data_IF_724011812574
#
_entry.id   IF_724011812574
#
_cell.length_a   1.000
_cell.length_b   1.000
_cell.length_c   1.000
_cell.angle_alpha   90.00
_cell.angle_beta   90.00
_cell.angle_gamma   90.00
#
_symmetry.space_group_name_H-M   'P 1'
#
loop_
_entity.id
_entity.type
_entity.pdbx_description
1 polymer ?
#
# COMPACT_ATOMS: atom_id res chain seq x y z
N UNK A 1 -145.16 173.79 -9.67
CA UNK A 1 -144.78 175.19 -9.22
C UNK A 1 -145.15 175.99 -9.88
N UNK A 2 -146.41 176.94 -9.89
CA UNK A 2 -146.26 178.53 -10.54
C UNK A 2 -145.94 178.71 -11.76
N UNK A 3 -146.70 179.82 -12.19
CA UNK A 3 -147.55 180.87 -12.33
C UNK A 3 -148.56 180.91 -13.98
N UNK A 4 -149.72 180.93 -13.87
CA UNK A 4 -150.68 182.39 -13.55
C UNK A 4 -150.02 183.47 -14.96
N UNK A 5 -150.88 184.04 -15.80
CA UNK A 5 -151.33 185.05 -15.64
C UNK A 5 -151.95 185.14 -17.61
N UNK A 6 -152.80 185.57 -18.33
CA UNK A 6 -153.96 186.38 -17.78
C UNK A 6 -154.55 187.25 -19.54
N UNK A 7 -155.44 186.51 -19.50
CA UNK A 7 -156.68 187.97 -19.73
C UNK A 7 -156.38 188.87 -21.10
N UNK A 8 -157.40 190.00 -21.67
CA UNK A 8 -159.07 190.16 -21.51
C UNK A 8 -159.20 190.76 -23.09
N UNK A 9 -160.43 190.15 -23.99
CA UNK A 9 -161.58 190.88 -24.07
C UNK A 9 -161.56 192.12 -24.73
N UNK A 10 -162.48 192.36 -25.78
CA UNK A 10 -163.86 193.72 -25.99
C UNK A 10 -164.66 193.45 -27.50
N UNK A 11 -165.44 192.72 -27.45
CA UNK A 11 -166.79 193.18 -27.40
C UNK A 11 -167.14 194.67 -28.86
N UNK A 12 -167.99 193.60 -29.93
CA UNK A 12 -169.03 194.46 -31.00
C UNK A 12 -170.22 193.34 -31.06
N UNK A 13 -171.45 193.85 -31.29
CA UNK A 13 -172.91 193.17 -30.76
C UNK A 13 -173.60 193.11 -32.39
N UNK A 14 -174.09 192.34 -32.52
CA UNK A 14 -175.02 191.89 -33.97
C UNK A 14 -176.03 191.08 -33.80
N UNK A 15 -177.29 190.88 -33.83
CA UNK A 15 -178.04 190.18 -33.24
C UNK A 15 -178.58 189.11 -34.55
N UNK A 16 -178.05 187.78 -33.88
CA UNK A 16 -178.65 186.13 -33.93
C UNK A 16 -179.95 186.26 -35.34
N UNK A 17 -179.15 185.18 -35.83
CA UNK A 17 -179.84 183.84 -36.90
C UNK A 17 -179.47 182.76 -36.01
N UNK A 18 -179.94 181.79 -36.06
CA UNK A 18 -180.25 179.91 -35.25
C UNK A 18 -179.39 179.38 -36.33
N UNK A 19 -178.71 179.81 -37.49
CA UNK A 19 -177.93 178.80 -38.23
C UNK A 19 -176.76 179.07 -37.71
N UNK A 20 -175.84 180.34 -37.65
CA UNK A 20 -174.28 180.27 -37.36
C UNK A 20 -174.27 180.03 -35.87
N UNK A 21 -175.05 179.66 -35.04
CA UNK A 21 -174.60 179.35 -33.72
C UNK A 21 -174.08 177.65 -34.47
N UNK A 22 -175.17 177.27 -35.27
CA UNK A 22 -174.89 175.44 -35.37
C UNK A 22 -173.78 175.58 -36.00
N UNK A 23 -172.87 176.42 -36.95
CA UNK A 23 -172.04 176.29 -37.69
C UNK A 23 -170.50 176.65 -36.48
N UNK A 24 -170.41 177.18 -35.94
CA UNK A 24 -169.93 177.43 -34.74
C UNK A 24 -169.60 176.15 -33.89
N UNK A 25 -170.84 175.55 -33.53
CA UNK A 25 -170.65 174.32 -32.74
C UNK A 25 -170.05 173.29 -33.02
N UNK A 26 -171.17 172.73 -34.94
CA UNK A 26 -170.00 172.10 -35.49
C UNK A 26 -168.50 172.67 -35.95
N UNK A 27 -167.89 173.40 -36.02
CA UNK A 27 -166.57 173.69 -36.10
C UNK A 27 -165.37 173.64 -35.44
N UNK A 28 -166.43 173.86 -33.96
CA UNK A 28 -165.35 173.36 -32.08
C UNK A 28 -165.56 171.88 -32.30
N UNK A 29 -166.90 171.30 -32.58
CA UNK A 29 -166.43 169.85 -32.21
C UNK A 29 -165.85 169.08 -33.46
N UNK A 30 -165.78 169.92 -34.38
CA UNK A 30 -164.53 169.27 -35.40
C UNK A 30 -163.11 169.38 -35.10
N UNK A 31 -162.65 170.85 -34.58
CA UNK A 31 -161.53 170.96 -34.08
C UNK A 31 -161.06 170.19 -33.11
N UNK A 32 -162.36 169.76 -31.76
CA UNK A 32 -162.01 169.21 -30.57
C UNK A 32 -161.81 168.01 -31.05
N UNK A 33 -162.33 167.39 -31.71
CA UNK A 33 -162.41 166.10 -32.92
C UNK A 33 -160.85 166.03 -33.11
N UNK A 34 -160.63 167.00 -34.13
CA UNK A 34 -159.00 166.69 -34.70
C UNK A 34 -157.88 166.96 -33.64
N UNK A 35 -157.84 167.82 -32.82
CA UNK A 35 -157.34 168.05 -31.81
C UNK A 35 -157.19 166.57 -30.95
N UNK A 36 -158.14 166.22 -30.38
CA UNK A 36 -158.55 164.36 -29.92
C UNK A 36 -157.54 163.57 -30.81
N UNK A 37 -158.01 163.66 -32.20
CA UNK A 37 -157.08 162.47 -33.29
C UNK A 37 -155.90 162.96 -32.74
N UNK A 38 -155.35 164.18 -33.09
CA UNK A 38 -153.63 164.40 -32.96
C UNK A 38 -153.44 164.33 -31.95
N UNK A 39 -153.86 164.45 -30.62
CA UNK A 39 -153.78 163.79 -29.23
C UNK A 39 -153.35 162.03 -29.11
N UNK A 40 -154.32 161.26 -29.69
CA UNK A 40 -154.17 159.61 -29.98
C UNK A 40 -152.84 159.48 -31.02
N UNK A 41 -153.09 160.28 -32.18
CA UNK A 41 -151.57 160.25 -32.65
C UNK A 41 -150.18 160.45 -32.32
N UNK A 42 -150.25 161.33 -31.54
CA UNK A 42 -149.00 161.68 -30.66
C UNK A 42 -149.21 160.43 -29.41
N UNK A 43 -150.09 160.13 -28.72
CA UNK A 43 -149.56 158.71 -27.84
C UNK A 43 -149.40 157.61 -28.65
N UNK A 44 -149.96 156.89 -29.79
CA UNK A 44 -150.11 155.89 -30.72
C UNK A 44 -148.44 155.99 -30.97
N UNK A 45 -147.79 157.26 -31.29
CA UNK A 45 -146.72 157.32 -31.83
C UNK A 45 -145.27 157.08 -30.26
N UNK A 46 -145.70 157.92 -29.51
CA UNK A 46 -145.12 157.65 -28.15
C UNK A 46 -145.05 156.39 -27.71
N UNK A 47 -146.12 155.65 -28.05
CA UNK A 47 -146.08 154.28 -27.51
C UNK A 47 -145.11 153.39 -28.74
N UNK A 48 -145.09 153.94 -30.05
CA UNK A 48 -144.63 152.98 -31.07
C UNK A 48 -142.91 153.60 -30.47
N UNK A 49 -142.55 154.53 -30.26
CA UNK A 49 -141.36 154.73 -30.47
C UNK A 49 -140.92 154.11 -28.76
N UNK A 50 -141.55 153.94 -27.53
CA UNK A 50 -141.28 153.12 -26.38
C UNK A 50 -141.13 151.58 -26.47
N UNK A 51 -142.03 151.67 -27.52
CA UNK A 51 -141.99 149.73 -27.94
C UNK A 51 -140.56 149.72 -29.18
N UNK A 52 -140.28 150.34 -29.80
CA UNK A 52 -139.15 150.41 -30.70
C UNK A 52 -137.67 150.33 -29.88
N UNK A 53 -138.03 151.30 -28.71
CA UNK A 53 -137.21 151.59 -27.92
C UNK A 53 -136.96 150.10 -26.68
N UNK A 54 -137.79 149.74 -26.65
CA UNK A 54 -138.10 148.51 -25.78
C UNK A 54 -137.19 147.22 -26.41
N UNK A 55 -137.51 147.13 -27.86
CA UNK A 55 -137.75 146.19 -28.95
C UNK A 55 -135.69 146.37 -29.01
N UNK A 56 -135.21 147.52 -29.45
CA UNK A 56 -133.89 147.81 -29.47
C UNK A 56 -133.36 147.66 -28.27
N UNK A 57 -133.50 147.44 -26.96
CA UNK A 57 -132.98 147.41 -25.69
C UNK A 57 -132.90 145.94 -25.55
N UNK A 58 -133.91 144.60 -26.31
CA UNK A 58 -134.08 143.42 -26.44
C UNK A 58 -133.01 142.42 -27.24
N UNK A 59 -133.17 143.36 -28.44
CA UNK A 59 -132.47 143.26 -29.80
C UNK A 59 -131.10 143.28 -29.09
N UNK A 60 -130.45 144.71 -28.54
CA UNK A 60 -129.34 144.65 -28.12
C UNK A 60 -128.94 143.51 -26.84
N UNK A 61 -129.77 143.00 -25.89
CA UNK A 61 -129.27 142.17 -24.68
C UNK A 61 -128.82 140.90 -25.94
N UNK A 62 -129.52 140.59 -26.62
CA UNK A 62 -129.59 139.35 -27.18
C UNK A 62 -128.43 139.42 -28.12
N UNK A 63 -127.86 140.35 -28.72
CA UNK A 63 -126.69 140.47 -29.29
C UNK A 63 -125.54 140.35 -28.71
N UNK A 64 -125.59 140.70 -27.18
CA UNK A 64 -124.40 141.00 -26.03
C UNK A 64 -124.62 139.22 -25.78
N UNK A 65 -125.42 138.68 -25.76
CA UNK A 65 -125.83 136.95 -24.98
C UNK A 65 -125.16 136.35 -25.96
N UNK A 66 -125.65 136.87 -27.64
CA UNK A 66 -124.90 135.77 -28.93
C UNK A 66 -123.05 135.89 -29.06
N UNK A 67 -122.66 137.11 -28.89
CA UNK A 67 -121.52 137.47 -28.55
C UNK A 67 -120.76 136.81 -27.45
N UNK A 68 -121.41 136.72 -26.36
CA UNK A 68 -120.35 136.02 -25.07
C UNK A 68 -120.85 134.50 -25.66
N UNK A 69 -121.87 134.31 -26.63
CA UNK A 69 -121.55 132.60 -26.30
C UNK A 69 -121.08 132.41 -27.39
N UNK A 70 -120.81 132.97 -28.78
CA UNK A 70 -119.91 133.20 -29.84
C UNK A 70 -118.29 133.17 -29.14
N UNK A 71 -117.89 133.90 -27.80
CA UNK A 71 -116.71 134.16 -27.38
C UNK A 71 -116.58 132.22 -26.64
N UNK A 72 -117.68 132.37 -25.85
CA UNK A 72 -117.38 130.88 -25.40
C UNK A 72 -117.33 129.70 -26.25
N UNK A 73 -117.99 129.75 -27.79
CA UNK A 73 -117.37 128.64 -28.57
C UNK A 73 -116.07 129.09 -29.04
N UNK A 74 -115.74 130.08 -29.16
CA UNK A 74 -114.32 130.57 -29.52
C UNK A 74 -112.81 129.72 -28.29
N UNK A 75 -113.46 130.02 -27.19
CA UNK A 75 -112.09 130.04 -26.37
C UNK A 75 -112.58 128.28 -25.90
N UNK A 76 -113.74 127.62 -26.17
CA UNK A 76 -113.80 126.06 -26.08
C UNK A 76 -113.46 125.30 -27.09
N UNK A 77 -113.04 126.08 -28.51
CA UNK A 77 -112.36 125.66 -28.90
C UNK A 77 -110.62 125.86 -29.53
N UNK A 78 -110.50 126.91 -28.77
CA UNK A 78 -109.30 126.69 -28.44
C UNK A 78 -108.75 125.82 -27.41
N UNK A 79 -109.75 126.01 -26.19
CA UNK A 79 -109.00 124.93 -25.32
C UNK A 79 -109.09 123.09 -26.05
N UNK A 80 -110.37 123.20 -26.63
CA UNK A 80 -110.28 121.60 -27.33
C UNK A 80 -108.94 121.40 -28.38
N UNK A 81 -108.62 122.43 -29.21
CA UNK A 81 -107.27 122.37 -30.31
C UNK A 81 -105.89 122.21 -29.27
N UNK A 82 -105.67 122.58 -27.87
CA UNK A 82 -104.89 122.74 -27.25
C UNK A 82 -104.69 121.64 -26.40
N UNK A 83 -105.87 120.85 -26.11
CA UNK A 83 -105.80 119.65 -25.54
C UNK A 83 -106.08 118.32 -27.06
N UNK A 84 -105.76 118.94 -27.92
CA UNK A 84 -105.63 117.84 -29.09
C UNK A 84 -104.28 117.74 -29.35
N UNK A 85 -103.42 118.85 -29.22
CA UNK A 85 -102.02 119.13 -29.60
C UNK A 85 -101.14 118.98 -28.30
N UNK A 86 -101.82 119.14 -26.68
CA UNK A 86 -101.34 117.63 -26.02
C UNK A 86 -100.97 116.46 -26.14
N UNK A 87 -102.51 116.07 -26.60
CA UNK A 87 -102.55 114.62 -26.88
C UNK A 87 -101.64 114.14 -28.26
N UNK A 88 -101.90 115.02 -29.38
CA UNK A 88 -100.62 114.46 -30.04
C UNK A 88 -99.70 114.63 -29.96
N UNK A 89 -98.88 115.39 -29.28
CA UNK A 89 -97.42 115.84 -28.39
C UNK A 89 -97.13 114.23 -27.38
N UNK A 90 -98.37 113.80 -27.10
CA UNK A 90 -97.72 112.83 -26.12
C UNK A 90 -98.01 111.38 -26.56
N UNK A 91 -98.42 111.25 -27.79
CA UNK A 91 -98.80 109.95 -29.10
C UNK A 91 -97.49 109.99 -29.20
N UNK A 92 -96.55 111.49 -29.99
CA UNK A 92 -95.51 111.38 -30.50
C UNK A 92 -94.38 111.43 -29.33
N UNK A 93 -94.32 111.58 -28.31
CA UNK A 93 -93.45 111.03 -27.14
C UNK A 93 -93.60 109.49 -26.93
N UNK A 94 -94.70 109.36 -26.68
CA UNK A 94 -94.81 107.72 -26.26
C UNK A 94 -93.82 106.80 -27.51
N UNK A 95 -94.68 107.03 -28.94
CA UNK A 95 -94.45 106.13 -30.05
C UNK A 95 -92.48 106.81 -30.03
N UNK A 96 -91.97 107.61 -29.47
CA UNK A 96 -90.43 108.15 -29.27
C UNK A 96 -89.69 106.94 -28.75
N UNK A 97 -90.39 106.91 -27.13
CA UNK A 97 -90.05 106.16 -26.12
C UNK A 97 -90.23 104.65 -26.93
N UNK A 98 -91.07 104.51 -27.22
CA UNK A 98 -92.02 102.76 -27.86
C UNK A 98 -90.41 102.50 -28.64
N UNK A 99 -89.88 103.40 -29.72
CA UNK A 99 -88.85 103.29 -30.79
C UNK A 99 -87.56 102.89 -29.89
N UNK A 100 -87.04 103.82 -29.19
CA UNK A 100 -86.04 104.06 -28.22
C UNK A 100 -85.91 102.71 -27.20
N UNK A 101 -86.96 102.28 -26.67
CA UNK A 101 -87.54 101.10 -25.93
C UNK A 101 -86.89 99.34 -27.13
N UNK A 102 -87.49 99.74 -28.02
CA UNK A 102 -87.28 98.82 -29.26
C UNK A 102 -85.91 98.97 -29.50
N UNK A 103 -85.26 99.50 -29.87
CA UNK A 103 -84.12 99.72 -30.08
C UNK A 103 -83.12 99.53 -28.92
N UNK A 104 -83.14 100.01 -27.67
CA UNK A 104 -82.42 99.46 -26.61
C UNK A 104 -83.22 98.04 -26.47
N UNK A 105 -84.01 97.28 -26.80
CA UNK A 105 -84.24 96.19 -26.31
C UNK A 105 -83.83 94.88 -27.51
N UNK A 106 -83.57 95.44 -28.38
CA UNK A 106 -83.05 94.55 -29.64
C UNK A 106 -81.18 94.76 -29.68
N UNK A 107 -80.71 95.83 -28.82
CA UNK A 107 -79.37 96.04 -28.24
C UNK A 107 -78.68 94.74 -27.28
N UNK A 108 -79.63 95.04 -26.22
CA UNK A 108 -79.64 94.18 -25.20
C UNK A 108 -79.69 92.85 -25.21
N UNK A 109 -80.86 92.33 -26.40
CA UNK A 109 -81.00 90.77 -26.66
C UNK A 109 -79.31 90.54 -27.37
N UNK A 110 -79.21 91.52 -28.63
CA UNK A 110 -77.91 91.39 -29.19
C UNK A 110 -76.32 90.80 -27.99
N UNK A 111 -76.57 91.60 -26.91
CA UNK A 111 -75.53 91.89 -26.66
C UNK A 111 -75.82 90.15 -25.54
N UNK A 112 -76.72 90.24 -25.19
CA UNK A 112 -76.84 88.49 -24.39
C UNK A 112 -76.82 87.57 -24.90
N UNK A 113 -77.21 87.60 -26.40
CA UNK A 113 -76.70 86.29 -27.24
C UNK A 113 -75.38 86.19 -27.65
N UNK A 114 -74.39 86.93 -27.76
CA UNK A 114 -73.16 87.68 -27.82
C UNK A 114 -72.13 86.64 -26.53
N UNK A 115 -72.91 86.96 -25.50
CA UNK A 115 -72.57 86.63 -24.09
C UNK A 115 -72.67 85.29 -23.85
N UNK A 116 -73.76 84.84 -23.98
CA UNK A 116 -74.39 83.71 -23.94
C UNK A 116 -73.55 82.48 -25.06
N UNK A 117 -73.18 82.70 -26.38
CA UNK A 117 -72.34 82.21 -26.83
C UNK A 117 -70.92 82.36 -26.51
N UNK A 118 -70.60 83.50 -26.15
CA UNK A 118 -69.16 83.39 -25.45
C UNK A 118 -68.67 82.40 -24.19
N UNK A 119 -70.21 82.26 -23.29
CA UNK A 119 -70.11 81.70 -22.41
C UNK A 119 -70.28 80.23 -22.67
N UNK A 120 -71.09 79.77 -23.42
CA UNK A 120 -70.93 78.83 -24.07
C UNK A 120 -69.63 77.82 -24.48
N UNK A 121 -69.08 78.72 -25.04
CA UNK A 121 -67.34 78.20 -25.64
C UNK A 121 -66.44 78.25 -24.49
N UNK A 122 -66.58 79.11 -23.77
CA UNK A 122 -66.14 78.70 -22.58
C UNK A 122 -66.48 77.88 -21.58
N UNK A 123 -67.05 77.57 -21.82
CA UNK A 123 -67.49 76.00 -21.03
C UNK A 123 -66.64 74.71 -21.17
N UNK A 124 -66.77 74.96 -23.01
CA UNK A 124 -66.44 73.75 -23.60
C UNK A 124 -64.99 73.83 -23.77
N UNK A 125 -64.18 74.81 -23.69
CA UNK A 125 -62.82 74.49 -23.43
C UNK A 125 -62.63 74.55 -21.89
N UNK A 126 -63.15 74.67 -20.98
CA UNK A 126 -63.11 74.19 -19.69
C UNK A 126 -63.58 73.00 -19.29
N UNK A 127 -64.23 72.58 -20.26
CA UNK A 127 -64.40 71.21 -20.18
C UNK A 127 -63.25 69.99 -20.81
N UNK A 128 -62.71 70.83 -22.16
CA UNK A 128 -61.43 70.54 -22.94
C UNK A 128 -60.32 70.14 -22.12
N UNK A 129 -59.90 71.25 -21.45
CA UNK A 129 -59.18 71.44 -20.47
C UNK A 129 -59.19 70.46 -19.14
N UNK A 130 -60.46 70.63 -18.91
CA UNK A 130 -60.52 68.89 -17.72
C UNK A 130 -59.88 67.82 -17.77
N UNK A 131 -60.39 67.55 -18.94
CA UNK A 131 -60.32 66.04 -19.22
C UNK A 131 -58.92 66.25 -19.83
N UNK A 132 -57.95 67.11 -20.52
CA UNK A 132 -56.68 67.07 -20.57
C UNK A 132 -56.00 66.54 -19.41
N UNK A 133 -56.56 67.65 -18.50
CA UNK A 133 -55.85 67.53 -16.78
C UNK A 133 -55.90 66.42 -16.02
N UNK A 134 -57.47 65.55 -16.32
CA UNK A 134 -57.38 64.51 -15.47
C UNK A 134 -56.82 63.08 -16.98
N UNK A 135 -56.34 63.53 -17.82
CA UNK A 135 -55.44 62.62 -18.56
C UNK A 135 -53.90 62.46 -17.78
N UNK A 136 -53.40 63.63 -17.50
CA UNK A 136 -51.89 63.91 -17.08
C UNK A 136 -51.78 63.35 -15.87
N UNK A 137 -53.12 63.53 -15.11
CA UNK A 137 -53.48 63.25 -13.70
C UNK A 137 -52.96 61.44 -13.64
N UNK A 138 -54.02 61.15 -14.41
CA UNK A 138 -54.09 59.46 -14.75
C UNK A 138 -52.56 58.98 -15.12
N UNK A 139 -51.95 59.71 -15.83
CA UNK A 139 -50.68 59.23 -16.65
C UNK A 139 -49.03 59.06 -15.58
N UNK A 140 -49.81 60.47 -14.54
CA UNK A 140 -48.68 60.58 -13.31
C UNK A 140 -48.90 59.97 -12.80
N UNK A 141 -49.89 59.39 -12.05
CA UNK A 141 -50.69 57.85 -11.43
C UNK A 141 -49.70 56.74 -11.72
N UNK A 142 -50.05 56.20 -12.94
CA UNK A 142 -49.42 55.27 -13.25
C UNK A 142 -48.05 55.08 -13.61
N UNK A 143 -47.12 56.79 -13.29
CA UNK A 143 -45.76 56.81 -13.80
C UNK A 143 -45.11 56.32 -12.46
N UNK A 144 -46.08 57.12 -11.33
CA UNK A 144 -45.63 56.89 -9.56
C UNK A 144 -45.85 55.40 -8.94
N UNK A 145 -46.89 54.47 -9.91
CA UNK A 145 -47.30 53.13 -9.13
C UNK A 145 -46.17 52.33 -10.07
N UNK A 146 -45.78 52.60 -11.35
CA UNK A 146 -44.51 51.77 -11.75
C UNK A 146 -43.16 52.48 -11.53
N UNK A 147 -42.80 53.95 -11.22
CA UNK A 147 -41.96 53.65 -10.14
C UNK A 147 -41.35 53.11 -8.75
N UNK A 148 -42.50 53.15 -8.13
CA UNK A 148 -43.02 52.05 -7.04
C UNK A 148 -42.49 50.71 -7.21
N UNK A 149 -43.12 50.21 -8.06
CA UNK A 149 -42.77 48.65 -8.20
C UNK A 149 -41.28 48.83 -8.51
N UNK A 150 -41.06 49.58 -9.93
CA UNK A 150 -39.79 49.20 -9.80
C UNK A 150 -38.87 49.32 -8.61
N UNK A 151 -39.00 50.57 -7.75
CA UNK A 151 -38.09 50.74 -6.46
C UNK A 151 -38.20 49.56 -5.59
N UNK A 152 -38.70 48.67 -5.39
CA UNK A 152 -39.26 47.37 -4.53
C UNK A 152 -38.76 46.11 -5.31
N UNK A 153 -38.40 46.10 -6.31
CA UNK A 153 -38.00 45.18 -7.53
C UNK A 153 -36.71 45.64 -6.97
N UNK A 154 -35.57 46.67 -7.34
CA UNK A 154 -34.45 46.91 -6.81
C UNK A 154 -34.27 46.54 -5.29
N UNK A 155 -34.73 46.94 -4.57
CA UNK A 155 -34.52 46.64 -2.90
C UNK A 155 -34.80 44.77 -2.81
N UNK A 156 -35.49 44.18 -3.54
CA UNK A 156 -35.61 42.84 -3.25
C UNK A 156 -34.30 42.16 -3.74
N UNK A 157 -33.82 42.47 -5.16
CA UNK A 157 -32.61 42.20 -6.14
C UNK A 157 -31.64 42.82 -5.07
N UNK A 158 -31.11 43.98 -4.10
CA UNK A 158 -30.48 44.22 -3.35
C UNK A 158 -30.07 43.33 -2.07
N UNK A 159 -31.40 43.14 -1.58
CA UNK A 159 -31.40 42.23 -0.28
C UNK A 159 -31.08 40.99 -0.65
N UNK A 160 -31.54 40.81 -1.52
CA UNK A 160 -31.69 38.38 -2.04
C UNK A 160 -29.65 38.49 -2.34
N UNK A 161 -29.40 39.47 -3.38
CA UNK A 161 -27.41 39.55 -3.62
C UNK A 161 -27.10 39.60 -2.22
N UNK A 162 -27.72 40.54 -1.03
CA UNK A 162 -26.82 40.56 0.19
C UNK A 162 -27.20 38.86 0.61
N UNK A 163 -28.15 38.74 0.94
CA UNK A 163 -27.79 37.19 1.25
C UNK A 163 -27.41 36.36 0.62
N UNK A 164 -27.08 36.23 -0.38
CA UNK A 164 -25.71 35.06 -0.80
C UNK A 164 -24.67 35.75 -0.59
N UNK A 165 -24.48 37.08 -0.68
CA UNK A 165 -23.07 37.39 0.30
C UNK A 165 -22.82 37.24 1.31
N UNK A 166 -23.63 37.22 1.98
CA UNK A 166 -23.66 37.26 3.82
C UNK A 166 -23.21 38.64 4.44
N UNK A 167 -23.49 39.74 3.43
CA UNK A 167 -23.25 40.98 3.91
C UNK A 167 -24.72 41.75 4.17
N UNK A 168 -24.49 42.45 5.81
CA UNK A 168 -25.20 43.43 5.83
C UNK A 168 -25.18 44.66 5.14
N UNK A 169 -26.38 45.18 4.09
CA UNK A 169 -26.44 46.11 3.49
C UNK A 169 -27.06 47.22 4.17
N UNK A 170 -27.99 46.77 4.76
CA UNK A 170 -29.03 48.00 5.72
C UNK A 170 -28.75 49.23 6.09
N UNK A 171 -27.25 49.09 6.59
CA UNK A 171 -26.53 51.23 6.95
C UNK A 171 -25.81 51.59 5.88
N UNK A 172 -25.62 50.63 4.53
CA UNK A 172 -24.42 51.11 4.11
C UNK A 172 -25.54 52.59 2.97
N UNK A 173 -24.74 53.38 2.58
CA UNK A 173 -25.19 55.04 1.78
C UNK A 173 -25.34 54.14 0.40
N UNK A 174 -24.46 53.24 -0.27
CA UNK A 174 -24.82 52.54 -1.35
C UNK A 174 -24.25 51.07 -1.33
N UNK A 175 -25.31 50.79 -1.02
CA UNK A 175 -25.47 48.88 -1.12
C UNK A 175 -24.78 48.75 -2.14
N UNK A 176 -25.51 48.95 -3.19
CA UNK A 176 -24.68 48.36 -4.76
C UNK A 176 -23.48 47.93 -4.61
N UNK A 177 -22.24 49.22 -4.61
CA UNK A 177 -21.26 49.61 -4.37
C UNK A 177 -20.77 48.61 -3.73
N UNK A 178 -21.02 48.21 -2.29
CA UNK A 178 -20.37 47.27 -1.62
C UNK A 178 -20.80 46.08 -2.00
N UNK A 179 -21.66 45.55 -2.49
CA UNK A 179 -22.13 44.10 -2.91
C UNK A 179 -21.58 43.87 -4.10
N UNK A 180 -20.88 45.28 -5.28
CA UNK A 180 -20.34 44.61 -6.70
C UNK A 180 -18.85 44.66 -6.02
N UNK A 181 -18.46 45.30 -4.53
CA UNK A 181 -16.70 45.09 -4.55
C UNK A 181 -16.75 43.47 -4.11
N UNK A 182 -17.66 43.14 -3.17
CA UNK A 182 -17.48 41.78 -2.63
C UNK A 182 -17.35 40.75 -3.42
N UNK A 183 -18.46 40.94 -4.82
CA UNK A 183 -18.37 40.10 -6.10
C UNK A 183 -16.68 40.52 -6.46
N UNK A 184 -16.11 40.90 -6.21
CA UNK A 184 -15.33 41.25 -7.18
C UNK A 184 -14.05 40.51 -6.51
N UNK A 185 -13.66 40.88 -5.28
CA UNK A 185 -13.04 40.56 -4.33
C UNK A 185 -13.28 38.44 -4.22
N UNK A 186 -14.33 37.91 -3.84
CA UNK A 186 -14.74 36.87 -4.59
C UNK A 186 -14.35 35.48 -5.97
N UNK A 187 -14.72 36.76 -6.91
CA UNK A 187 -14.03 36.81 -7.91
C UNK A 187 -12.33 36.49 -8.36
N UNK A 188 -11.80 37.27 -7.71
CA UNK A 188 -10.29 37.36 -7.20
C UNK A 188 -10.19 35.96 -6.29
N UNK A 189 -10.43 35.81 -5.72
CA UNK A 189 -10.52 34.69 -4.59
C UNK A 189 -10.63 33.53 -5.46
N UNK A 190 -11.49 33.01 -6.45
CA UNK A 190 -11.67 32.15 -6.88
C UNK A 190 -10.77 31.92 -8.04
N UNK A 191 -10.08 32.81 -8.63
CA UNK A 191 -9.19 32.77 -9.50
C UNK A 191 -8.22 32.49 -8.85
N UNK A 192 -7.47 32.99 -7.83
CA UNK A 192 -6.36 32.44 -7.34
C UNK A 192 -6.31 30.81 -6.89
N UNK A 193 -7.63 30.28 -5.72
CA UNK A 193 -7.92 29.18 -5.77
C UNK A 193 -7.91 28.00 -7.09
N UNK A 194 -8.35 28.48 -8.13
CA UNK A 194 -8.35 27.63 -9.66
C UNK A 194 -6.85 27.31 -10.05
N UNK A 195 -5.90 28.83 -9.79
CA UNK A 195 -4.34 28.74 -9.93
C UNK A 195 -3.82 27.36 -9.13
N UNK A 196 -4.13 27.75 -7.82
CA UNK A 196 -3.38 26.50 -6.67
C UNK A 196 -4.15 24.97 -6.91
N UNK A 197 -5.03 25.17 -7.57
CA UNK A 197 -5.91 23.59 -7.63
C UNK A 197 -4.94 23.51 -8.79
N UNK A 198 -4.91 24.22 -10.44
CA UNK A 198 -4.16 23.90 -11.18
C UNK A 198 -2.48 23.24 -10.57
N UNK A 199 -1.79 23.96 -9.76
CA UNK A 199 -0.41 24.10 -9.73
C UNK A 199 -0.31 22.68 -8.88
N UNK A 200 -1.17 22.25 -7.78
CA UNK A 200 -1.77 21.13 -6.94
C UNK A 200 -2.22 19.80 -8.19
N UNK A 201 -2.62 20.04 -9.35
CA UNK A 201 -2.73 19.04 -10.09
C UNK A 201 -1.19 18.20 -10.80
N UNK A 202 -0.50 19.35 -11.21
CA UNK A 202 0.73 19.37 -11.60
C UNK A 202 1.64 18.67 -11.11
N UNK A 203 1.25 18.99 -9.74
CA UNK A 203 2.55 18.61 -9.12
C UNK A 203 2.07 17.06 -8.37
N UNK A 204 1.11 16.82 -8.40
CA UNK A 204 0.49 15.35 -8.23
C UNK A 204 0.78 14.12 -8.99
N UNK A 205 0.59 15.13 -10.41
CA UNK A 205 1.25 14.77 -11.94
C UNK A 205 2.38 13.99 -11.89
N UNK A 206 3.14 15.00 -11.65
CA UNK A 206 4.90 14.86 -11.47
C UNK A 206 5.07 13.68 -10.53
N UNK A 207 4.70 13.82 -9.34
CA UNK A 207 4.83 12.66 -8.05
C UNK A 207 4.33 11.52 -8.50
N UNK A 208 2.92 11.16 -9.80
CA UNK A 208 2.51 10.32 -10.00
C UNK A 208 3.15 9.30 -11.11
N UNK A 209 3.77 10.51 -11.74
CA UNK A 209 5.26 9.73 -12.92
C UNK A 209 6.00 9.04 -12.12
N UNK A 210 7.00 10.04 -11.06
CA UNK A 210 8.00 9.96 -10.09
C UNK A 210 7.13 8.12 -9.24
N UNK A 211 6.88 8.14 -8.88
CA UNK A 211 6.18 6.86 -8.35
C UNK A 211 6.07 5.62 -9.28
N UNK A 212 6.09 5.83 -10.20
CA UNK A 212 6.17 5.32 -11.50
C UNK A 212 7.23 4.47 -11.92
N UNK A 213 8.59 5.43 -12.27
CA UNK A 213 9.47 5.56 -11.97
C UNK A 213 10.37 4.97 -11.18
N UNK A 214 9.59 5.39 -9.87
CA UNK A 214 10.39 4.37 -8.81
C UNK A 214 10.18 3.02 -8.46
N UNK A 215 8.69 2.59 -8.83
CA UNK A 215 8.29 1.29 -8.99
C UNK A 215 8.80 0.86 -10.02
N UNK A 216 9.11 1.04 -10.79
CA UNK A 216 10.29 0.06 -12.11
C UNK A 216 11.19 0.00 -11.65
N UNK A 217 11.91 0.99 -10.92
CA UNK A 217 13.36 0.64 -10.53
C UNK A 217 13.76 -0.24 -9.85
N UNK A 218 12.31 -0.32 -8.48
CA UNK A 218 12.10 -1.49 -7.73
C UNK A 218 11.87 -2.68 -8.26
N UNK A 219 11.15 -2.59 -9.72
CA UNK A 219 11.06 -4.13 -9.88
C UNK A 219 12.18 -4.76 -10.60
N UNK A 220 13.11 -3.85 -11.26
CA UNK A 220 14.57 -3.89 -11.31
C UNK A 220 15.50 -4.64 -10.67
N UNK A 221 15.60 -4.12 -9.21
CA UNK A 221 16.46 -4.33 -8.42
C UNK A 221 15.86 -6.00 -7.86
N UNK A 222 14.55 -6.02 -7.96
CA UNK A 222 14.12 -7.15 -7.38
C UNK A 222 14.53 -8.56 -8.12
N UNK A 223 14.44 -7.88 -9.56
CA UNK A 223 14.95 -8.99 -10.63
C UNK A 223 16.42 -9.43 -10.51
N UNK A 224 17.24 -7.76 -9.85
CA UNK A 224 18.56 -8.40 -10.34
C UNK A 224 18.86 -9.34 -8.58
N UNK A 225 18.49 -9.14 -7.54
CA UNK A 225 18.39 -9.77 -6.32
C UNK A 225 17.85 -11.12 -6.59
N UNK A 226 17.08 -11.19 -7.41
CA UNK A 226 16.41 -12.81 -7.59
C UNK A 226 17.55 -13.45 -8.35
N UNK A 227 18.06 -12.93 -9.40
CA UNK A 227 19.55 -13.53 -10.40
C UNK A 227 20.68 -13.86 -9.51
N UNK A 228 21.14 -12.49 -8.66
CA UNK A 228 22.19 -12.70 -7.64
C UNK A 228 21.88 -13.82 -6.65
N UNK A 229 20.51 -14.07 -6.20
CA UNK A 229 20.04 -15.44 -4.97
C UNK A 229 20.22 -16.30 -6.27
N UNK A 230 19.93 -16.85 -7.46
CA UNK A 230 19.93 -17.87 -8.01
C UNK A 230 21.30 -18.10 -8.11
N UNK A 231 21.79 -17.38 -8.43
CA UNK A 231 23.93 -17.73 -8.51
C UNK A 231 24.34 -17.99 -6.88
N UNK A 232 24.05 -17.36 -5.94
CA UNK A 232 24.13 -17.45 -4.67
C UNK A 232 23.89 -19.25 -4.42
N UNK A 233 22.50 -19.72 -4.74
CA UNK A 233 22.43 -20.74 -4.59
C UNK A 233 23.60 -21.59 -5.69
N UNK A 234 23.36 -21.43 -6.46
CA UNK A 234 24.36 -22.22 -7.46
C UNK A 234 25.73 -22.37 -7.03
N UNK A 235 26.54 -21.52 -6.07
CA UNK A 235 27.52 -21.48 -5.57
C UNK A 235 27.32 -22.54 -4.24
N UNK A 236 26.62 -22.34 -3.58
CA UNK A 236 26.53 -23.29 -2.34
C UNK A 236 26.99 -24.47 -2.94
N UNK A 237 25.56 -24.96 -4.07
CA UNK A 237 25.68 -26.20 -4.46
C UNK A 237 26.98 -27.07 -4.87
N UNK A 238 27.77 -26.00 -5.79
CA UNK A 238 29.34 -26.27 -6.09
C UNK A 238 30.02 -26.38 -5.26
N UNK A 239 29.72 -25.48 -3.84
CA UNK A 239 31.08 -25.78 -2.54
C UNK A 239 30.51 -27.37 -1.56
N UNK A 240 29.06 -27.61 -2.02
CA UNK A 240 28.99 -28.83 -0.95
C UNK A 240 29.45 -29.81 -2.00
N UNK A 241 29.31 -30.18 -3.26
CA UNK A 241 30.33 -30.77 -4.36
C UNK A 241 31.49 -30.73 -4.08
N UNK A 242 31.93 -30.20 -3.61
CA UNK A 242 33.48 -29.90 -3.52
C UNK A 242 34.09 -30.57 -2.42
N UNK A 243 33.45 -30.33 -1.36
CA UNK A 243 33.27 -30.64 0.28
C UNK A 243 33.29 -32.64 -0.06
N UNK A 244 31.99 -32.34 -0.72
CA UNK A 244 31.97 -33.78 -0.81
C UNK A 244 33.14 -34.81 -1.45
N UNK A 245 33.68 -34.48 -2.53
CA UNK A 245 35.14 -34.97 -3.22
C UNK A 245 36.16 -34.90 -2.86
N UNK A 246 36.52 -33.62 -1.51
CA UNK A 246 37.28 -33.45 -1.04
C UNK A 246 37.19 -34.75 0.53
N UNK A 247 35.98 -34.82 1.11
CA UNK A 247 35.87 -36.08 2.13
C UNK A 247 35.94 -37.33 1.89
N UNK A 248 35.62 -37.26 0.45
CA UNK A 248 36.07 -38.62 -0.84
C UNK A 248 37.42 -38.58 -0.67
N UNK A 249 38.60 -37.81 -1.28
CA UNK A 249 39.68 -37.47 -1.32
C UNK A 249 40.41 -37.84 -0.23
N UNK A 250 39.73 -37.32 0.90
CA UNK A 250 40.66 -37.17 2.27
C UNK A 250 40.30 -38.50 2.65
N UNK A 251 39.13 -39.65 2.39
CA UNK A 251 39.43 -41.09 3.28
C UNK A 251 40.05 -41.85 2.00
N UNK A 252 40.30 -41.46 0.59
CA UNK A 252 41.07 -42.18 -0.31
C UNK A 252 42.85 -42.43 0.31
N UNK A 253 43.19 -40.94 0.34
CA UNK A 253 44.13 -40.59 1.01
C UNK A 253 44.40 -41.62 2.49
N UNK A 254 43.59 -41.85 3.17
CA UNK A 254 43.47 -42.01 4.58
C UNK A 254 43.48 -43.72 4.16
N UNK A 255 43.19 -44.09 3.24
CA UNK A 255 42.94 -45.69 3.39
C UNK A 255 44.71 -46.16 2.68
N UNK A 256 45.16 -45.21 1.33
CA UNK A 256 46.81 -45.44 0.95
C UNK A 256 48.10 -44.90 2.18
N UNK A 257 47.41 -43.96 3.08
CA UNK A 257 48.16 -43.94 4.44
C UNK A 257 48.78 -45.20 5.49
N UNK A 258 47.34 -46.10 5.34
CA UNK A 258 47.11 -47.43 6.19
C UNK A 258 47.96 -48.43 5.46
N UNK A 259 48.09 -48.21 4.03
CA UNK A 259 48.61 -49.26 3.08
C UNK A 259 49.87 -48.91 3.01
N UNK A 260 50.33 -47.80 2.99
CA UNK A 260 51.83 -47.46 3.60
C UNK A 260 52.66 -48.00 4.55
N UNK A 261 51.57 -47.50 5.85
CA UNK A 261 52.03 -48.30 7.17
C UNK A 261 52.54 -49.53 6.93
N UNK A 262 51.23 -50.45 6.63
CA UNK A 262 51.27 -51.88 6.58
C UNK A 262 52.39 -52.54 5.48
N UNK A 263 52.63 -51.46 4.26
CA UNK A 263 53.69 -51.84 3.78
C UNK A 263 54.98 -51.80 4.68
N UNK A 264 55.80 -50.58 5.21
CA UNK A 264 56.20 -50.21 6.01
C UNK A 264 56.67 -51.75 7.15
N UNK A 265 55.59 -51.91 7.75
CA UNK A 265 55.55 -53.37 8.69
C UNK A 265 56.26 -54.32 8.06
N UNK A 266 55.33 -55.00 6.92
CA UNK A 266 55.92 -55.79 6.08
C UNK A 266 57.57 -55.66 5.57
N UNK A 267 57.92 -54.56 5.36
CA UNK A 267 59.20 -54.33 5.12
C UNK A 267 59.76 -54.67 6.39
N UNK A 268 59.82 -54.41 6.96
CA UNK A 268 60.90 -54.20 8.26
C UNK A 268 60.75 -55.81 8.84
N UNK A 269 59.90 -56.25 8.58
CA UNK A 269 59.53 -58.16 9.34
C UNK A 269 60.55 -58.84 8.44
N UNK A 270 60.54 -58.54 6.84
CA UNK A 270 61.13 -59.46 5.83
C UNK A 270 62.89 -58.59 6.14
N UNK A 271 63.16 -57.57 6.53
CA UNK A 271 64.49 -57.01 6.66
C UNK A 271 64.99 -57.49 7.97
N UNK A 272 64.01 -57.98 9.15
CA UNK A 272 64.55 -58.54 10.28
C UNK A 272 64.69 -60.11 9.76
N UNK A 273 63.90 -60.95 9.03
CA UNK A 273 63.76 -62.58 8.80
C UNK A 273 65.38 -62.55 7.27
N UNK A 274 65.56 -61.59 6.88
CA UNK A 274 66.61 -61.23 6.06
C UNK A 274 67.72 -61.07 6.95
N UNK A 275 68.02 -60.32 7.73
CA UNK A 275 69.39 -60.34 8.64
C UNK A 275 69.35 -61.95 9.38
N UNK A 276 68.31 -61.78 10.10
CA UNK A 276 67.91 -63.33 11.44
C UNK A 276 68.59 -64.32 9.47
N UNK A 277 68.76 -64.61 8.51
CA UNK A 277 69.19 -65.64 7.92
C UNK A 277 70.51 -65.40 7.39
N UNK A 278 70.81 -64.23 7.12
CA UNK A 278 71.94 -63.90 7.01
C UNK A 278 73.20 -64.26 8.57
N UNK A 279 72.60 -64.01 9.67
CA UNK A 279 73.17 -64.43 10.61
C UNK A 279 73.12 -66.12 10.52
N UNK A 280 72.41 -66.68 10.49
CA UNK A 280 72.08 -68.17 10.51
C UNK A 280 73.48 -68.91 9.49
N UNK A 281 73.26 -68.40 8.09
CA UNK A 281 74.15 -68.77 7.14
C UNK A 281 75.52 -68.27 7.24
N UNK A 282 75.72 -67.23 8.35
CA UNK A 282 77.36 -67.29 8.69
C UNK A 282 77.62 -67.75 9.83
N UNK A 283 76.53 -68.77 10.58
CA UNK A 283 77.17 -69.71 11.67
C UNK A 283 77.01 -71.34 10.28
N UNK A 284 76.46 -70.93 9.84
CA UNK A 284 76.42 -72.48 8.90
C UNK A 284 78.15 -71.67 8.27
N UNK A 285 78.17 -71.29 7.61
CA UNK A 285 79.67 -70.70 6.87
C UNK A 285 80.42 -70.83 7.95
N UNK A 286 80.47 -70.75 9.53
CA UNK A 286 81.47 -71.00 10.69
C UNK A 286 81.48 -72.53 10.69
N UNK A 287 80.73 -73.43 10.96
CA UNK A 287 80.44 -74.83 11.06
C UNK A 287 80.87 -75.28 9.95
N UNK A 288 80.49 -75.36 8.97
CA UNK A 288 81.52 -75.45 8.07
C UNK A 288 82.87 -75.76 7.46
N UNK A 289 83.67 -74.18 7.57
CA UNK A 289 85.18 -74.22 7.93
C UNK A 289 85.38 -75.08 9.09
N UNK A 290 84.74 -74.63 10.55
CA UNK A 290 85.40 -76.05 11.45
C UNK A 290 85.10 -76.95 11.50
N UNK A 291 84.07 -77.43 10.55
CA UNK A 291 84.31 -79.24 9.73
C UNK A 291 85.40 -79.63 8.87
N UNK A 292 85.54 -78.28 7.93
CA UNK A 292 86.35 -78.77 6.78
C UNK A 292 88.26 -78.86 7.11
N UNK A 293 88.18 -77.90 9.03
CA UNK A 293 89.14 -77.75 9.47
C UNK A 293 89.56 -78.88 10.30
N UNK A 294 88.38 -79.86 10.48
CA UNK A 294 88.54 -81.13 11.62
C UNK A 294 88.78 -82.02 10.52
N UNK A 295 88.07 -82.20 9.11
CA UNK A 295 87.87 -83.12 8.25
C UNK A 295 89.37 -83.48 7.94
N UNK A 296 90.42 -81.89 7.48
CA UNK A 296 91.34 -81.89 6.77
C UNK A 296 92.69 -82.30 8.32
N UNK A 297 92.44 -82.32 9.63
CA UNK A 297 93.04 -82.88 10.63
C UNK A 297 93.29 -83.84 10.46
N UNK A 298 92.15 -84.94 10.56
CA UNK A 298 91.79 -86.14 10.60
C UNK A 298 92.57 -86.88 9.22
N UNK A 299 92.72 -86.42 8.01
CA UNK A 299 92.86 -86.63 6.94
C UNK A 299 94.44 -86.91 7.09
N UNK A 300 95.15 -85.91 8.16
CA UNK A 300 96.64 -85.88 8.00
C UNK A 300 96.93 -87.02 9.17
N UNK A 301 96.35 -86.89 10.42
CA UNK A 301 95.73 -88.08 11.51
C UNK A 301 95.94 -89.29 10.63
N UNK A 302 95.27 -89.39 9.39
CA UNK A 302 94.83 -90.95 8.78
C UNK A 302 96.10 -91.21 8.03
N UNK A 303 96.75 -90.02 7.36
CA UNK A 303 97.96 -90.18 6.72
C UNK A 303 99.22 -90.52 7.56
N UNK A 304 99.48 -90.34 8.69
CA UNK A 304 100.12 -90.33 9.99
C UNK A 304 100.26 -91.80 10.12
N UNK A 305 98.95 -92.14 10.73
CA UNK A 305 98.57 -93.20 10.88
C UNK A 305 99.14 -94.60 9.70
N UNK A 306 98.61 -94.44 8.68
CA UNK A 306 99.29 -95.34 7.67
C UNK A 306 100.63 -95.14 7.33
N UNK A 307 101.28 -94.27 7.39
CA UNK A 307 102.76 -94.36 7.17
C UNK A 307 103.13 -94.86 8.18
N UNK A 308 102.78 -95.12 9.53
CA UNK A 308 103.67 -95.65 10.78
C UNK A 308 102.84 -97.30 11.01
N UNK A 309 102.08 -97.32 10.06
CA UNK A 309 101.52 -99.06 9.71
C UNK A 309 102.60 -99.59 8.86
N UNK A 310 102.67 -98.52 7.62
CA UNK A 310 103.47 -99.24 6.89
C UNK A 310 105.23 -99.31 7.56
N UNK A 311 105.34 -98.67 8.16
CA UNK A 311 107.05 -98.48 9.13
C UNK A 311 106.61 -100.25 10.08
N UNK A 312 105.56 -100.13 10.87
CA UNK A 312 105.78 -101.53 11.27
C UNK A 312 105.49 -102.41 10.67
N UNK A 313 104.83 -102.88 9.59
CA UNK A 313 105.04 -103.72 8.42
C UNK A 313 106.53 -104.13 7.77
N UNK A 314 107.08 -103.03 7.73
CA UNK A 314 108.82 -103.55 7.38
C UNK A 314 109.64 -103.73 8.61
N UNK A 315 109.14 -103.16 9.80
CA UNK A 315 110.20 -103.60 11.21
C UNK A 315 109.75 -105.29 11.25
N UNK A 316 108.37 -105.84 11.40
CA UNK A 316 108.17 -106.88 11.37
C UNK A 316 109.12 -108.22 10.01
N UNK A 317 108.68 -107.47 8.77
CA UNK A 317 109.30 -108.75 7.73
C UNK A 317 110.75 -108.45 7.86
N UNK A 318 111.72 -107.54 8.30
CA UNK A 318 112.97 -107.46 8.49
C UNK A 318 113.01 -108.69 9.84
N UNK A 319 112.68 -108.30 11.02
CA UNK A 319 112.65 -109.26 12.16
C UNK A 319 112.04 -111.03 11.49
N UNK A 320 111.70 -111.27 10.40
CA UNK A 320 110.91 -112.52 10.07
C UNK A 320 112.19 -113.31 9.28
N UNK A 321 113.08 -112.06 8.53
CA UNK A 321 113.89 -112.45 7.85
C UNK A 321 115.08 -113.09 8.76
N UNK A 322 115.82 -113.89 8.12
CA UNK A 322 116.86 -115.06 9.08
C UNK A 322 117.36 -115.37 7.49
N UNK A 323 118.79 -116.54 8.34
CA UNK A 323 120.00 -116.74 7.04
C UNK A 323 119.22 -117.92 6.31
N UNK A 324 118.39 -118.51 6.31
CA UNK A 324 117.30 -118.85 5.74
C UNK A 324 116.39 -118.92 4.26
N UNK A 325 116.05 -117.09 4.71
CA UNK A 325 114.93 -116.83 4.07
C UNK A 325 114.60 -115.39 4.10
N UNK A 326 114.17 -114.66 2.70
CA UNK A 326 113.77 -113.28 3.32
C UNK A 326 112.62 -112.62 3.21
N UNK A 327 112.04 -111.94 3.66
CA UNK A 327 110.39 -111.72 4.08
C UNK A 327 110.24 -110.49 3.23
N UNK A 328 108.93 -109.88 2.50
CA UNK A 328 108.52 -109.00 2.00
C UNK A 328 107.72 -108.16 3.38
N UNK A 329 107.81 -106.92 3.60
CA UNK A 329 106.80 -106.35 4.24
C UNK A 329 105.59 -106.17 3.78
N UNK A 330 104.66 -107.15 3.59
CA UNK A 330 103.24 -107.37 3.39
C UNK A 330 103.07 -108.00 4.42
N UNK A 331 100.96 -107.83 5.05
CA UNK A 331 100.77 -108.56 5.82
C UNK A 331 100.31 -110.10 5.13
N UNK A 332 100.25 -110.29 4.39
CA UNK A 332 100.40 -112.02 4.04
C UNK A 332 101.57 -112.50 3.69
N UNK A 333 102.31 -112.01 3.44
CA UNK A 333 104.30 -112.39 3.34
C UNK A 333 104.31 -112.54 4.72
N UNK A 334 104.16 -111.81 5.66
CA UNK A 334 104.19 -111.97 7.34
C UNK A 334 103.75 -113.05 7.86
N UNK A 335 102.72 -113.50 7.36
CA UNK A 335 101.33 -114.59 8.31
C UNK A 335 101.68 -115.90 7.80
N UNK A 336 102.27 -115.92 6.05
CA UNK A 336 102.90 -117.08 5.52
C UNK A 336 104.11 -117.54 6.03
N UNK A 337 104.68 -116.65 6.32
CA UNK A 337 106.44 -117.00 7.35
C UNK A 337 106.48 -117.51 8.54
N UNK A 338 105.45 -116.99 9.59
CA UNK A 338 104.95 -117.47 10.76
C UNK A 338 104.61 -118.81 10.73
N UNK A 339 103.70 -119.04 10.21
CA UNK A 339 102.81 -120.60 9.25
C UNK A 339 103.70 -121.25 9.30
N UNK A 340 104.56 -120.80 8.25
CA UNK A 340 106.14 -122.27 8.12
C UNK A 340 106.61 -122.25 9.16
N UNK A 341 107.46 -121.68 10.17
CA UNK A 341 107.98 -121.85 11.50
C UNK A 341 106.64 -122.13 12.03
N UNK A 342 105.72 -122.36 12.71
CA UNK A 342 104.92 -122.95 13.39
C UNK A 342 104.81 -124.85 12.84
N UNK A 343 104.77 -124.74 11.35
CA UNK A 343 104.93 -126.14 10.72
C UNK A 343 106.33 -126.93 11.36
N UNK A 344 107.08 -126.47 11.21
CA UNK A 344 108.71 -126.84 11.45
C UNK A 344 108.64 -127.49 13.07
N UNK A 345 108.23 -126.14 14.07
CA UNK A 345 108.12 -126.60 15.51
C UNK A 345 107.55 -127.57 15.84
N UNK A 346 106.14 -128.07 15.22
CA UNK A 346 105.22 -129.08 15.25
C UNK A 346 105.41 -130.37 15.04
N UNK A 347 106.41 -129.90 13.87
CA UNK A 347 106.91 -131.18 12.99
C UNK A 347 108.05 -132.60 14.19
N UNK A 348 109.00 -130.80 15.11
CA UNK A 348 110.15 -131.68 16.11
C UNK A 348 109.10 -131.99 16.91
N UNK A 349 108.08 -131.49 17.40
CA UNK A 349 107.47 -132.14 18.58
C UNK A 349 107.23 -133.30 18.41
N UNK A 350 106.51 -133.56 17.46
CA UNK A 350 105.98 -135.26 16.96
C UNK A 350 107.81 -136.22 16.92
N UNK A 351 108.35 -135.44 16.77
CA UNK A 351 109.84 -136.67 16.93
C UNK A 351 110.17 -137.19 18.15
N UNK A 352 110.27 -135.60 18.77
CA UNK A 352 110.59 -135.87 20.69
C UNK A 352 109.30 -136.96 20.98
N UNK A 353 108.37 -136.76 20.58
CA UNK A 353 107.59 -137.88 21.58
C UNK A 353 107.34 -139.50 21.19
N UNK A 354 107.87 -139.19 19.80
CA UNK A 354 108.41 -140.78 19.61
C UNK A 354 109.74 -141.71 19.98
N UNK A 355 110.36 -140.86 20.30
CA UNK A 355 111.90 -140.95 21.03
C UNK A 355 111.33 -140.89 22.50
N UNK A 356 110.81 -140.71 22.86
CA UNK A 356 109.92 -140.64 24.46
C UNK A 356 109.46 -142.31 24.66
N UNK A 357 108.72 -142.51 24.01
CA UNK A 357 108.31 -143.76 23.94
C UNK A 357 109.47 -144.86 23.82
N UNK A 358 110.29 -144.83 23.05
CA UNK A 358 110.92 -145.83 22.94
C UNK A 358 112.33 -146.40 24.04
N UNK A 359 112.27 -145.07 24.87
CA UNK A 359 113.11 -145.01 25.74
C UNK A 359 112.27 -146.00 27.16
N UNK A 360 110.69 -145.35 27.36
CA UNK A 360 110.00 -145.84 28.48
C UNK A 360 110.35 -147.66 28.29
N UNK A 361 110.04 -147.85 26.64
CA UNK A 361 109.81 -149.79 26.28
C UNK A 361 111.48 -150.46 26.63
N UNK A 362 112.47 -149.96 26.38
CA UNK A 362 113.80 -150.19 27.03
C UNK A 362 113.29 -150.42 28.55
N UNK A 363 113.45 -149.30 29.57
CA UNK A 363 113.43 -149.51 30.95
C UNK A 363 112.82 -150.29 31.10
N UNK A 364 111.71 -150.71 30.90
CA UNK A 364 110.62 -152.10 31.14
C UNK A 364 111.17 -153.41 31.21
N UNK A 365 112.16 -153.50 29.98
CA UNK A 365 112.84 -154.53 29.71
C UNK A 365 114.04 -155.11 30.77
N UNK A 366 114.52 -153.69 30.82
CA UNK A 366 116.11 -154.18 32.32
C UNK A 366 115.41 -154.66 33.45
N UNK A 367 114.38 -153.98 33.91
CA UNK A 367 113.41 -154.09 34.78
C UNK A 367 112.88 -155.69 35.51
N UNK A 368 112.63 -156.12 33.96
CA UNK A 368 112.29 -157.57 33.79
C UNK A 368 113.49 -158.54 34.18
N UNK A 369 114.86 -157.88 33.54
CA UNK A 369 115.80 -158.85 33.73
C UNK A 369 116.45 -159.13 35.10
N UNK A 370 116.41 -157.79 35.57
CA UNK A 370 117.35 -157.28 36.56
C UNK A 370 115.99 -158.58 38.05
N UNK A 371 115.28 -158.64 37.69
CA UNK A 371 114.00 -159.27 38.82
C UNK A 371 114.46 -161.00 38.40
N UNK A 372 114.52 -161.63 37.42
CA UNK A 372 114.82 -162.57 37.34
C UNK A 372 116.36 -163.49 37.50
N UNK A 373 117.31 -162.46 37.66
CA UNK A 373 118.90 -162.36 38.12
C UNK A 373 118.73 -162.56 39.63
N UNK A 374 117.59 -161.73 40.55
CA UNK A 374 117.55 -161.77 41.58
C UNK A 374 116.99 -163.47 42.21
N UNK A 375 116.10 -163.90 41.67
CA UNK A 375 115.98 -165.48 42.25
C UNK A 375 116.11 -166.47 41.67
N UNK A 376 117.27 -166.57 40.70
CA UNK A 376 118.19 -167.43 40.75
C UNK A 376 119.67 -167.72 42.02
N UNK A 377 119.97 -165.97 42.28
CA UNK A 377 120.92 -165.92 43.48
C UNK A 377 120.16 -166.37 44.69
N UNK A 378 118.70 -166.44 44.95
CA UNK A 378 118.34 -167.29 46.30
C UNK A 378 118.34 -168.21 46.30
N UNK A 379 118.14 -169.11 45.03
CA UNK A 379 117.99 -170.57 44.53
C UNK A 379 119.25 -171.57 45.67
N UNK A 380 120.71 -170.38 44.85
CA UNK A 380 121.66 -170.93 44.89
C UNK A 380 121.89 -170.97 46.25
N UNK A 381 121.62 -170.24 47.24
CA UNK A 381 121.99 -169.77 48.73
C UNK A 381 121.21 -170.77 49.65
N UNK A 382 120.50 -171.37 49.38
CA UNK A 382 120.03 -172.51 49.82
C UNK A 382 120.69 -173.89 49.18
N UNK A 383 120.32 -173.94 48.29
CA UNK A 383 121.40 -175.32 47.98
C UNK A 383 123.07 -175.37 48.96
N UNK A 384 123.42 -174.15 48.89
CA UNK A 384 124.36 -173.91 50.07
C UNK A 384 124.50 -174.17 51.16
N UNK A 385 123.34 -173.54 52.09
CA UNK A 385 122.95 -174.23 53.36
C UNK A 385 122.65 -175.67 53.95
N UNK A 386 122.00 -176.30 52.61
CA UNK A 386 121.91 -178.08 52.68
C UNK A 386 123.05 -179.16 52.71
N UNK A 387 123.81 -178.14 52.38
CA UNK A 387 125.89 -178.92 52.03
C UNK A 387 126.42 -178.85 53.61
N UNK A 388 126.16 -178.09 53.69
CA UNK A 388 126.76 -177.34 55.65
C UNK A 388 126.33 -178.57 56.72
N UNK A 389 125.08 -178.61 56.38
CA UNK A 389 124.37 -179.43 57.33
C UNK A 389 124.54 -181.19 57.51
N UNK A 390 124.58 -181.68 56.29
CA UNK A 390 125.70 -182.95 56.19
C UNK A 390 126.62 -183.09 56.50
N UNK A 391 127.33 -181.83 56.58
CA UNK A 391 129.06 -181.92 56.86
C UNK A 391 129.20 -181.98 58.23
N UNK A 392 128.26 -181.58 59.29
CA UNK A 392 127.52 -181.96 60.38
C UNK A 392 127.65 -182.98 61.37
N UNK A 393 126.22 -183.90 60.51
CA UNK A 393 126.12 -185.08 60.89
C UNK A 393 127.17 -185.94 60.61
N UNK A 394 128.00 -185.96 59.59
CA UNK A 394 129.61 -186.56 59.46
C UNK A 394 130.63 -186.58 60.31
N UNK A 395 130.39 -185.45 61.35
CA UNK A 395 131.67 -184.83 62.48
C UNK A 395 131.19 -185.65 63.60
N UNK A 396 130.08 -185.66 63.93
CA UNK A 396 129.97 -186.20 65.53
C UNK A 396 129.85 -187.69 65.48
N UNK A 397 129.49 -188.42 64.20
CA UNK A 397 129.31 -189.54 64.29
C UNK A 397 130.88 -190.37 64.00
N UNK A 398 131.81 -189.28 64.33
CA UNK A 398 133.38 -190.04 64.44
C UNK A 398 134.02 -189.60 65.61
N UNK A 399 133.11 -188.67 66.50
CA UNK A 399 133.79 -188.57 67.90
C UNK A 399 133.16 -189.25 69.15
N UNK A 400 131.85 -189.88 69.35
CA UNK A 400 131.59 -190.56 70.27
C UNK A 400 131.39 -192.49 69.80
N UNK A 401 132.51 -192.39 69.12
CA UNK A 401 132.74 -194.25 68.56
C UNK A 401 134.03 -193.85 69.40
N UNK A 402 134.26 -193.29 70.24
CA UNK A 402 135.98 -192.92 70.60
C UNK A 402 136.20 -192.73 72.40
N UNK A 403 134.39 -192.71 72.93
CA UNK A 403 134.71 -192.29 74.50
C UNK A 403 133.90 -193.58 75.35
N UNK A 404 133.48 -194.46 74.19
CA UNK A 404 133.24 -196.02 75.16
C UNK A 404 134.40 -196.49 76.13
N UNK A 405 135.85 -196.17 75.13
CA UNK A 405 136.85 -196.64 75.70
C UNK A 405 137.77 -196.55 76.75
N UNK A 406 137.48 -195.47 77.88
CA UNK A 406 138.35 -194.72 78.59
C UNK A 406 137.97 -194.70 80.06
N UNK A 407 136.64 -194.57 80.14
CA UNK A 407 136.16 -194.35 81.58
C UNK A 407 135.13 -196.18 82.22
N UNK A 408 135.92 -197.31 82.32
CA UNK A 408 135.61 -198.32 83.10
C UNK A 408 136.98 -198.61 83.90
N UNK A 409 137.57 -197.68 84.15
CA UNK A 409 139.29 -197.53 84.81
C UNK A 409 139.79 -196.49 85.47
N UNK A 410 138.41 -196.06 86.70
CA UNK A 410 138.91 -195.75 87.99
C UNK A 410 138.06 -194.41 88.75
N UNK A 411 137.18 -195.71 88.90
CA UNK A 411 136.41 -195.16 90.52
C UNK A 411 136.29 -196.32 91.49
N UNK A 412 137.37 -197.52 91.37
CA UNK A 412 137.85 -198.17 93.15
C UNK A 412 139.42 -198.19 92.73
N UNK A 413 140.35 -197.73 93.44
CA UNK A 413 140.22 -196.71 95.07
C UNK A 413 141.15 -196.06 95.42
N UNK A 414 140.72 -194.36 95.98
CA UNK A 414 141.25 -194.38 97.22
C UNK A 414 140.31 -194.89 98.28
N UNK A 415 141.45 -196.03 98.90
CA UNK A 415 140.58 -196.21 99.73
C UNK A 415 140.62 -195.64 101.35
N UNK A 416 139.75 -195.67 101.91
CA UNK A 416 139.97 -194.96 103.61
C UNK A 416 138.44 -193.74 103.41
N UNK A 417 137.71 -193.88 103.96
CA UNK A 417 137.13 -194.31 105.00
C UNK A 417 135.73 -195.02 105.00
#
# INVERSE_FOLDING_TARGET
QSSQESRDHILLDVPVTREQMNHYRAAAETAQSELAALSVKYDCAQSELLELRSRMVSKETSFQELKAEAERYKENNARQMSRLLSLQTQIQEMEEEACVLTTSKNQAELTAQVAFKENWELKEKLHEQNTKLNKFLNECEESMTQASTISRKYEEVLTQLSGFLDIDIREKEKPQEHLMSKVSEICKENLTLKDQVSALREAINVHEVESKANKETIMRLLSEVTMEQKKAAGYYQDMEKLNKDLESAVTGKQSLEMEIRNLQDKLTANQKALDASKQELHNLEKSFTELNGSLKSSREEARTAQSSSVAFKEQIATLLSGRSAMVKPSEKAILERIQEINCKEESKEIMVSQLEAQVAKLAKALENQTTLYQEALERSRKAEKCSETFQDQLKHLEEELLSVDLIQDDLKLEKQK
#
